data_IF_852753993646
#
_entry.id   IF_852753993646
#
_cell.length_a   1.000
_cell.length_b   1.000
_cell.length_c   1.000
_cell.angle_alpha   90.00
_cell.angle_beta   90.00
_cell.angle_gamma   90.00
#
_symmetry.space_group_name_H-M   'P 1'
#
loop_
_entity.id
_entity.type
_entity.pdbx_description
1 polymer ?
#
# COMPACT_ATOMS: atom_id res chain seq x y z
N UNK A 1 -5.54 17.51 -19.56
CA UNK A 1 -3.93 17.42 -19.49
C UNK A 1 -3.31 16.48 -18.72
N UNK A 2 -2.04 15.98 -19.13
CA UNK A 2 -0.84 14.53 -19.17
C UNK A 2 -0.16 14.74 -17.79
N UNK A 3 -1.10 15.01 -16.55
CA UNK A 3 -0.45 15.07 -15.15
C UNK A 3 -0.02 14.29 -14.52
N UNK A 4 -0.42 12.99 -15.28
CA UNK A 4 0.35 11.37 -14.35
C UNK A 4 -1.08 10.92 -13.16
N UNK A 5 -0.90 11.10 -11.99
CA UNK A 5 -1.24 10.53 -10.58
C UNK A 5 -1.28 11.59 -9.53
N UNK A 6 -2.64 11.65 -9.18
CA UNK A 6 -2.55 12.10 -7.90
C UNK A 6 -2.13 11.94 -6.85
N UNK A 7 -1.29 12.56 -5.77
CA UNK A 7 -0.72 12.47 -4.76
C UNK A 7 -1.34 12.08 -3.47
N UNK A 8 -2.75 11.92 -3.65
CA UNK A 8 -3.12 11.45 -2.33
C UNK A 8 -3.18 9.94 -2.67
N UNK A 9 -3.46 9.37 -1.07
CA UNK A 9 -3.32 7.40 -0.97
C UNK A 9 -4.32 7.25 -2.14
N UNK A 10 -4.32 5.76 -2.81
CA UNK A 10 -5.73 5.61 -3.61
C UNK A 10 -6.94 4.81 -2.64
N UNK A 11 -8.00 4.17 -3.46
CA UNK A 11 -8.83 3.61 -2.85
C UNK A 11 -10.16 4.05 -2.29
N UNK A 12 -10.03 5.69 -1.98
CA UNK A 12 -11.62 6.13 -1.93
C UNK A 12 -11.98 5.56 -0.59
N UNK A 13 -13.55 5.74 -0.63
CA UNK A 13 -14.40 5.17 0.63
C UNK A 13 -13.91 3.98 0.91
N UNK A 14 -13.88 2.98 0.11
CA UNK A 14 -13.26 1.57 0.59
C UNK A 14 -12.38 1.66 1.47
N UNK A 15 -11.60 2.20 1.17
CA UNK A 15 -10.02 2.28 2.06
C UNK A 15 -10.20 3.03 3.48
N UNK A 16 -11.32 4.02 3.50
CA UNK A 16 -11.32 4.90 4.31
C UNK A 16 -12.28 3.85 5.38
N UNK A 17 -13.42 3.21 5.12
CA UNK A 17 -14.22 2.70 5.54
C UNK A 17 -13.45 0.94 5.99
N UNK A 18 -12.53 0.80 5.61
CA UNK A 18 -11.66 -0.23 6.32
C UNK A 18 -10.68 -0.20 7.28
N UNK A 19 -10.07 1.51 7.43
CA UNK A 19 -9.11 2.25 8.07
C UNK A 19 -10.20 2.02 8.89
N UNK A 20 -11.36 2.66 9.67
CA UNK A 20 -12.14 3.04 10.06
C UNK A 20 -12.48 2.03 11.32
N UNK A 21 -13.43 0.56 10.14
CA UNK A 21 -13.90 -0.25 10.73
C UNK A 21 -12.41 -1.53 11.53
N UNK A 22 -11.55 -1.52 10.89
CA UNK A 22 -10.58 -2.07 11.33
C UNK A 22 -9.36 -1.53 12.35
N UNK A 23 -9.96 -0.01 12.55
CA UNK A 23 -8.33 0.54 12.96
C UNK A 23 -7.16 0.42 12.41
N UNK A 24 -7.23 0.47 11.34
CA UNK A 24 -6.11 0.10 10.56
C UNK A 24 -4.76 1.01 10.84
N UNK A 25 -3.54 0.96 11.17
CA UNK A 25 -2.45 2.05 11.48
C UNK A 25 -2.63 2.58 9.90
N UNK A 26 -2.32 3.87 10.63
CA UNK A 26 -1.63 4.92 8.77
C UNK A 26 -0.25 5.88 9.35
N UNK A 27 0.13 5.57 8.70
CA UNK A 27 0.94 7.33 8.74
C UNK A 27 0.39 8.49 8.99
N UNK A 28 1.12 9.66 9.33
CA UNK A 28 0.44 10.94 9.67
C UNK A 28 -0.20 11.41 7.80
N UNK A 29 0.58 11.20 6.85
CA UNK A 29 0.21 11.32 5.29
C UNK A 29 -1.06 10.73 5.20
N UNK A 30 -1.69 9.73 5.96
CA UNK A 30 -2.97 8.73 5.65
C UNK A 30 -2.37 7.40 4.65
N UNK A 31 -1.17 6.96 4.23
CA UNK A 31 -0.30 6.19 4.04
C UNK A 31 -0.92 5.01 4.79
N UNK A 32 -0.63 3.48 4.91
CA UNK A 32 -0.55 2.61 5.59
C UNK A 32 0.89 2.45 6.18
N UNK A 33 0.60 1.76 7.62
CA UNK A 33 2.36 0.82 7.74
C UNK A 33 2.07 -0.16 8.23
N UNK A 34 2.99 -0.34 7.32
CA UNK A 34 3.02 -2.37 6.74
C UNK A 34 4.47 -2.58 7.55
N UNK A 35 4.70 -4.30 7.46
CA UNK A 35 6.03 -4.67 7.96
C UNK A 35 6.43 -4.83 6.42
N UNK A 36 7.40 -5.68 6.37
CA UNK A 36 8.62 -6.39 5.63
C UNK A 36 7.85 -6.72 4.32
N UNK A 37 6.80 -7.37 4.70
CA UNK A 37 6.13 -8.79 3.78
C UNK A 37 4.87 -8.08 3.96
N UNK A 38 4.36 -6.98 3.85
CA UNK A 38 3.59 -5.88 3.10
C UNK A 38 2.25 -6.17 3.81
N UNK A 39 2.33 -6.68 5.25
CA UNK A 39 0.77 -7.03 6.24
C UNK A 39 0.51 -6.11 6.58
N UNK A 40 -0.73 -5.33 6.34
CA UNK A 40 -1.43 -3.82 7.29
C UNK A 40 -2.10 -4.50 8.49
N UNK A 41 -2.75 -5.54 8.30
CA UNK A 41 -3.84 -6.69 9.35
C UNK A 41 -3.17 -7.76 9.24
N UNK A 42 -3.11 -9.12 10.21
CA UNK A 42 -3.01 -10.23 10.29
C UNK A 42 -3.81 -11.03 8.57
N UNK A 43 -5.14 -10.19 8.40
CA UNK A 43 -5.82 -10.87 6.92
C UNK A 43 -5.71 -9.82 6.22
N UNK A 44 -4.84 -8.23 6.22
CA UNK A 44 -4.87 -7.75 4.62
C UNK A 44 -3.55 -7.71 4.47
N UNK A 45 -3.30 -7.51 3.11
CA UNK A 45 -1.71 -7.44 2.74
C UNK A 45 -2.28 -5.92 1.65
N UNK A 46 -1.06 -5.07 1.81
CA UNK A 46 -1.28 -4.22 0.46
C UNK A 46 -0.07 -4.46 -0.83
N UNK A 47 -0.53 -3.47 -1.71
CA UNK A 47 0.40 -3.84 -3.22
C UNK A 47 0.17 -2.33 -3.84
N UNK A 48 0.79 -1.97 -4.94
CA UNK A 48 0.99 -1.16 -5.68
C UNK A 48 1.40 0.63 -4.46
N UNK A 49 0.69 1.19 -4.83
CA UNK A 49 0.55 3.20 -3.67
C UNK A 49 0.40 2.50 -2.18
N UNK A 50 -0.10 1.62 -2.60
CA UNK A 50 -0.80 1.50 -0.41
C UNK A 50 0.21 0.85 0.16
N UNK A 51 1.56 0.24 -0.31
CA UNK A 51 2.56 -0.42 0.15
C UNK A 51 4.06 0.47 -0.32
N UNK A 52 3.45 2.03 -0.47
CA UNK A 52 4.78 2.87 -0.80
C UNK A 52 5.79 3.11 -0.05
N UNK A 53 5.28 3.49 1.20
CA UNK A 53 5.95 3.63 2.57
C UNK A 53 6.75 2.12 2.58
N UNK A 54 7.04 1.30 2.55
CA UNK A 54 7.76 0.08 2.41
C UNK A 54 8.56 -0.19 1.24
N UNK A 55 7.75 -0.18 -0.12
CA UNK A 55 8.58 -0.75 -1.35
C UNK A 55 9.26 0.62 -1.73
N UNK A 56 9.12 1.48 -1.44
CA UNK A 56 8.91 3.10 -2.29
C UNK A 56 8.64 3.82 -3.43
N UNK A 57 9.24 4.61 -4.13
CA UNK A 57 8.71 5.20 -5.27
C UNK A 57 8.02 4.40 -6.43
N UNK A 58 9.08 3.06 -6.60
CA UNK A 58 8.83 1.97 -7.41
C UNK A 58 7.17 1.70 -7.29
N UNK A 59 6.85 1.31 -6.27
CA UNK A 59 4.97 0.83 -6.11
C UNK A 59 4.53 0.94 -6.69
N UNK A 60 3.92 1.97 -7.33
CA UNK A 60 3.42 2.44 -8.59
C UNK A 60 3.45 1.90 -9.89
N UNK A 61 4.71 1.27 -10.10
CA UNK A 61 5.20 0.53 -11.34
C UNK A 61 5.43 -1.30 -11.70
N UNK A 62 5.23 -1.27 -12.55
CA UNK A 62 5.49 -2.89 -12.96
C UNK A 62 6.93 -3.54 -12.10
N UNK A 63 7.91 -2.38 -11.60
CA UNK A 63 9.02 -3.02 -10.59
C UNK A 63 8.69 -3.31 -9.15
N UNK A 64 8.13 -2.49 -8.71
CA UNK A 64 7.09 -2.48 -7.73
C UNK A 64 6.01 -3.49 -7.99
N UNK A 65 5.42 -3.80 -8.54
CA UNK A 65 4.49 -5.26 -8.44
C UNK A 65 5.27 -6.16 -8.63
N UNK A 66 6.24 -6.46 -9.07
CA UNK A 66 7.55 -7.54 -8.89
C UNK A 66 7.77 -7.84 -7.57
N UNK A 67 8.23 -6.59 -7.54
CA UNK A 67 8.75 -6.92 -5.37
C UNK A 67 7.84 -6.98 -4.44
N UNK A 68 6.46 -6.35 -4.79
CA UNK A 68 5.28 -6.66 -3.98
C UNK A 68 5.05 -7.83 -4.20
N UNK A 69 5.12 -8.96 -5.36
CA UNK A 69 4.74 -10.48 -5.40
C UNK A 69 6.06 -11.38 -4.65
N UNK A 70 7.03 -10.75 -5.27
CA UNK A 70 8.19 -11.58 -4.33
C UNK A 70 7.51 -11.71 -2.80
N UNK A 71 8.02 -10.68 -1.90
CA UNK A 71 7.45 -10.36 -0.68
C UNK A 71 6.35 -11.02 -0.55
N UNK A 72 5.34 -11.23 -0.71
CA UNK A 72 3.39 -11.94 -0.76
C UNK A 72 4.02 -13.14 -0.79
N UNK A 73 4.73 -14.11 -2.11
CA UNK A 73 4.69 -15.35 -1.63
C UNK A 73 6.14 -15.91 -0.52
N UNK A 74 6.40 -15.12 0.04
CA UNK A 74 7.87 -15.35 0.96
C UNK A 74 9.14 -15.84 0.43
N UNK A 75 9.40 -15.42 -1.11
CA UNK A 75 10.49 -15.20 -1.83
C UNK A 75 11.38 -14.16 -1.58
N UNK A 76 10.64 -13.26 -1.17
CA UNK A 76 12.05 -12.01 -0.76
C UNK A 76 12.40 -12.20 0.43
#
# INVERSE_FOLDING_TARGET
>A
LATGFSALRPGGSVVETLIASASLPCASCGYPIVDTQLRWHPRIRVSGPLAELELGPVARNIAGARRAGDRLVGVA
#
